data_IF_541481387546
#
_entry.id   IF_541481387546
#
_cell.length_a   1.000
_cell.length_b   1.000
_cell.length_c   1.000
_cell.angle_alpha   90.00
_cell.angle_beta   90.00
_cell.angle_gamma   90.00
#
_symmetry.space_group_name_H-M   'P 1'
#
loop_
_entity.id
_entity.type
_entity.pdbx_description
1 polymer ?
#
# COMPACT_ATOMS: atom_id res chain seq x y z
N UNK A 1 -21.69 1.03 -19.16
CA UNK A 1 -21.97 1.34 -17.31
C UNK A 1 -21.71 2.86 -17.61
N UNK A 2 -22.59 3.46 -16.45
CA UNK A 2 -22.95 4.63 -16.27
C UNK A 2 -21.99 4.64 -15.62
N UNK A 3 -20.88 6.01 -15.53
CA UNK A 3 -19.26 6.15 -14.77
C UNK A 3 -19.60 6.53 -13.58
N UNK A 4 -20.77 6.91 -12.88
CA UNK A 4 -21.17 7.16 -11.60
C UNK A 4 -20.94 5.49 -10.94
N UNK A 5 -21.27 4.69 -11.50
CA UNK A 5 -21.33 3.17 -10.60
C UNK A 5 -20.22 2.79 -10.50
N UNK A 6 -18.73 3.25 -10.77
CA UNK A 6 -17.56 2.98 -11.01
C UNK A 6 -16.91 3.03 -9.55
N UNK A 7 -17.73 4.26 -9.19
CA UNK A 7 -17.69 5.21 -7.70
C UNK A 7 -17.80 3.75 -6.57
N UNK A 8 -18.49 2.75 -6.65
CA UNK A 8 -19.11 2.17 -5.92
C UNK A 8 -18.21 0.78 -5.78
N UNK A 9 -17.64 0.50 -6.47
CA UNK A 9 -16.67 -0.73 -6.87
C UNK A 9 -15.62 -0.45 -5.52
N UNK A 10 -15.64 -1.94 -5.43
CA UNK A 10 -14.80 -2.57 -4.31
C UNK A 10 -13.51 -3.26 -4.97
N UNK A 11 -12.37 -3.33 -4.27
CA UNK A 11 -11.43 -3.88 -4.81
C UNK A 11 -10.78 -5.06 -3.69
N UNK A 12 -10.37 -5.83 -4.34
CA UNK A 12 -9.93 -7.45 -3.81
C UNK A 12 -8.11 -7.02 -3.98
N UNK A 13 -7.46 -7.04 -2.83
CA UNK A 13 -6.21 -7.28 -2.86
C UNK A 13 -5.32 -8.36 -2.64
N UNK A 14 -4.61 -8.61 -2.77
CA UNK A 14 -3.66 -9.71 -3.31
C UNK A 14 -3.87 -10.64 -1.49
N UNK A 15 -4.05 -11.61 -1.41
CA UNK A 15 -4.32 -12.08 -0.08
C UNK A 15 -3.32 -12.36 0.81
N UNK A 16 -2.10 -12.72 -0.25
CA UNK A 16 -0.63 -12.38 0.83
C UNK A 16 0.02 -10.53 0.84
N UNK A 17 -1.06 -10.37 0.87
CA UNK A 17 -0.60 -8.30 1.26
C UNK A 17 -1.13 -7.94 2.62
N UNK A 18 -0.54 -6.95 3.22
CA UNK A 18 -0.63 -6.34 4.27
C UNK A 18 -0.55 -4.73 4.47
N UNK A 19 -0.95 -4.25 4.27
CA UNK A 19 -0.75 -2.42 4.55
C UNK A 19 -0.72 -2.39 5.94
N UNK A 20 0.42 -1.72 6.43
CA UNK A 20 1.69 -1.86 7.86
C UNK A 20 2.03 0.01 8.07
N UNK A 21 1.26 0.40 9.18
CA UNK A 21 2.00 1.25 9.57
C UNK A 21 2.57 0.96 10.55
N UNK A 22 3.77 1.46 10.93
CA UNK A 22 4.70 1.33 12.23
C UNK A 22 5.44 2.73 12.48
N UNK A 23 5.69 2.82 13.95
CA UNK A 23 6.62 4.00 14.53
C UNK A 23 8.32 4.12 14.22
N UNK A 24 8.33 2.43 14.04
CA UNK A 24 9.90 1.96 13.86
C UNK A 24 9.92 2.05 11.93
N UNK A 25 11.08 2.03 11.99
CA UNK A 25 11.97 1.90 10.48
C UNK A 25 12.05 0.79 10.01
N UNK A 26 10.77 -0.11 10.03
CA UNK A 26 10.69 -1.64 9.72
C UNK A 26 11.61 -1.95 8.42
N UNK A 27 11.52 -0.79 7.72
CA UNK A 27 12.32 -1.66 5.80
C UNK A 27 13.77 -1.70 5.88
N UNK A 28 14.31 -0.72 7.37
CA UNK A 28 15.97 -0.39 7.68
C UNK A 28 16.01 -1.86 8.23
N UNK A 29 15.50 -2.26 9.49
CA UNK A 29 15.59 -3.29 10.10
C UNK A 29 15.42 -4.33 9.41
N UNK A 30 14.69 -4.64 8.79
CA UNK A 30 14.22 -5.50 7.48
C UNK A 30 15.63 -6.13 6.74
N UNK A 31 15.92 -4.99 5.67
CA UNK A 31 17.36 -4.74 4.79
C UNK A 31 18.43 -5.21 5.50
N UNK A 32 18.66 -4.91 7.19
CA UNK A 32 20.05 -5.36 8.01
C UNK A 32 20.04 -6.91 8.00
N UNK A 33 18.87 -7.44 8.13
CA UNK A 33 18.39 -8.71 8.67
C UNK A 33 18.97 -9.91 7.31
N UNK A 34 18.64 -9.19 5.58
CA UNK A 34 18.74 -9.95 4.77
C UNK A 34 19.98 -9.99 3.97
N UNK A 35 20.92 -9.23 5.13
CA UNK A 35 22.68 -9.22 4.47
C UNK A 35 23.35 -10.13 5.63
N UNK A 36 23.97 -10.98 5.39
CA UNK A 36 24.74 -11.27 6.39
C UNK A 36 25.80 -10.52 7.07
N UNK A 37 25.72 -8.90 7.28
CA UNK A 37 25.96 -8.18 6.88
C UNK A 37 26.36 -7.59 9.07
N UNK A 38 27.14 -8.08 9.59
CA UNK A 38 27.14 -7.23 11.03
C UNK A 38 27.30 -6.13 11.34
N UNK A 39 27.83 -5.33 10.31
CA UNK A 39 28.19 -4.33 10.55
C UNK A 39 27.40 -2.98 10.76
N UNK A 40 26.40 -2.99 10.24
CA UNK A 40 25.07 -1.96 10.03
C UNK A 40 24.17 -1.72 11.40
N UNK A 41 23.97 -0.38 11.50
CA UNK A 41 23.12 -0.13 12.46
C UNK A 41 22.13 0.27 12.16
N UNK A 42 20.90 0.49 12.44
CA UNK A 42 19.59 1.66 12.44
C UNK A 42 19.10 2.16 13.19
N UNK A 43 19.37 3.07 12.86
CA UNK A 43 18.76 4.30 13.52
C UNK A 43 17.20 4.06 13.69
N UNK A 44 16.99 3.47 15.10
CA UNK A 44 15.28 3.27 15.62
C UNK A 44 14.38 4.86 15.44
N UNK A 45 15.00 5.99 15.56
CA UNK A 45 14.22 6.81 15.84
C UNK A 45 14.13 7.91 14.46
N UNK A 46 14.37 7.06 13.18
CA UNK A 46 14.55 7.46 12.30
C UNK A 46 13.08 7.98 11.79
N UNK A 47 12.28 7.15 12.76
CA UNK A 47 10.65 7.50 12.69
C UNK A 47 9.55 6.53 11.53
N UNK A 48 8.72 6.77 11.77
CA UNK A 48 7.37 5.95 11.41
C UNK A 48 7.15 6.06 9.91
N UNK A 49 6.66 4.61 9.40
CA UNK A 49 6.59 4.13 8.07
C UNK A 49 5.66 3.47 7.54
N UNK A 50 4.71 3.91 6.75
CA UNK A 50 4.26 3.53 5.95
C UNK A 50 4.68 2.46 4.87
N UNK A 51 3.82 0.73 4.71
CA UNK A 51 4.81 0.18 3.74
C UNK A 51 3.18 -0.57 3.38
N UNK A 52 3.26 -1.51 2.21
CA UNK A 52 3.12 -2.52 1.66
C UNK A 52 4.16 -3.46 1.93
N UNK A 53 3.48 -4.62 2.61
CA UNK A 53 4.19 -6.30 2.66
C UNK A 53 3.45 -6.86 1.46
N UNK A 54 4.17 -7.26 0.94
CA UNK A 54 3.02 -8.00 -0.13
C UNK A 54 4.74 -9.90 -0.48
N UNK A 55 4.06 -10.56 -0.51
CA UNK A 55 4.22 -12.15 -1.05
C UNK A 55 4.39 -12.24 -2.69
N UNK A 56 4.82 -11.81 -3.50
CA UNK A 56 4.95 -12.19 -5.02
C UNK A 56 5.61 -13.04 -5.45
N UNK A 57 4.83 -13.92 -6.10
CA UNK A 57 5.74 -15.43 -5.53
C UNK A 57 6.02 -16.09 -4.94
N UNK A 58 7.72 -16.16 -4.69
CA UNK A 58 8.37 -17.04 -3.77
C UNK A 58 8.85 -15.81 -2.84
N UNK A 59 8.51 -14.25 -3.30
CA UNK A 59 9.64 -13.28 -2.43
C UNK A 59 8.46 -12.47 -1.56
N UNK A 60 9.04 -12.05 -0.33
CA UNK A 60 8.45 -10.92 0.32
C UNK A 60 8.93 -9.99 0.11
N UNK A 61 8.32 -8.57 -0.33
CA UNK A 61 8.36 -7.28 -0.96
C UNK A 61 7.97 -6.34 0.48
N UNK A 62 8.64 -5.45 0.95
CA UNK A 62 8.30 -4.33 1.72
C UNK A 62 8.63 -3.55 0.56
N UNK A 63 7.41 -2.45 0.29
CA UNK A 63 7.18 -1.52 -0.37
C UNK A 63 7.11 -0.40 0.50
N UNK A 64 7.57 0.54 0.65
CA UNK A 64 7.37 1.96 1.45
C UNK A 64 6.12 2.74 -0.12
N UNK A 65 5.33 3.30 0.88
CA UNK A 65 3.97 3.90 0.46
C UNK A 65 4.06 5.81 1.27
N UNK A 66 3.82 6.32 -0.11
CA UNK A 66 3.29 7.47 0.06
C UNK A 66 2.36 7.82 0.73
N UNK A 67 1.62 8.43 1.73
CA UNK A 67 0.56 9.12 2.57
C UNK A 67 -0.50 8.57 1.48
N UNK A 68 -0.54 9.00 0.58
CA UNK A 68 -1.61 9.30 -0.47
C UNK A 68 -1.70 7.57 -1.22
N UNK A 69 -0.94 6.86 -1.35
CA UNK A 69 -0.94 5.43 -1.64
C UNK A 69 -1.46 4.49 -0.14
N UNK A 70 -0.80 4.90 0.80
CA UNK A 70 -1.33 3.87 2.14
C UNK A 70 -2.77 4.24 2.30
N UNK A 71 -3.43 5.64 1.89
CA UNK A 71 -4.96 6.10 2.67
C UNK A 71 -6.05 5.27 1.91
N UNK A 72 -5.64 5.24 0.29
CA UNK A 72 -6.06 4.53 -1.03
C UNK A 72 -5.79 3.02 -0.62
N UNK A 73 -4.88 2.61 -0.74
CA UNK A 73 -4.87 1.65 -0.02
C UNK A 73 -5.34 0.44 1.46
N UNK A 74 -5.29 1.19 2.09
CA UNK A 74 -5.97 0.93 3.66
C UNK A 74 -7.44 0.77 3.21
N UNK A 75 -8.30 2.23 2.79
CA UNK A 75 -9.49 1.89 2.52
C UNK A 75 -9.84 1.00 1.55
N UNK A 76 -9.37 0.51 0.61
CA UNK A 76 -9.67 -0.80 -0.54
C UNK A 76 -9.26 -1.72 0.52
N UNK A 77 -8.83 -2.16 1.46
CA UNK A 77 -7.80 -3.76 1.83
C UNK A 77 -9.11 -3.18 3.23
N UNK A 78 -9.45 -2.41 3.77
CA UNK A 78 -10.90 -2.36 4.38
C UNK A 78 -12.21 -2.66 3.62
N UNK A 79 -11.95 -2.63 2.50
CA UNK A 79 -13.29 -2.92 1.69
C UNK A 79 -14.32 -1.91 1.13
N UNK A 80 -13.57 -1.17 1.28
CA UNK A 80 -13.94 0.49 1.27
C UNK A 80 -14.64 0.85 -0.51
N UNK A 81 -15.60 1.44 -1.12
CA UNK A 81 -15.83 1.91 -2.22
C UNK A 81 -14.80 2.42 -2.68
N UNK A 82 -15.04 2.97 -4.28
CA UNK A 82 -13.67 3.35 -4.46
C UNK A 82 -13.92 4.59 -4.29
N UNK A 83 -14.97 5.38 -4.20
CA UNK A 83 -15.06 6.99 -3.84
C UNK A 83 -14.53 6.82 -2.46
N UNK A 84 -14.73 6.43 -1.72
CA UNK A 84 -14.02 6.31 -0.25
C UNK A 84 -12.57 6.70 -0.08
N UNK A 85 -11.78 5.59 -1.33
CA UNK A 85 -10.20 4.98 -1.06
C UNK A 85 -9.96 6.59 -1.90
N UNK A 86 -10.85 7.35 -2.97
CA UNK A 86 -10.22 8.29 -3.46
C UNK A 86 -10.15 9.60 -2.28
N UNK A 87 -11.40 9.82 -1.65
CA UNK A 87 -11.52 10.79 -0.21
C UNK A 87 -10.40 10.54 0.42
N UNK A 88 -9.87 9.67 0.88
CA UNK A 88 -9.04 9.26 1.66
C UNK A 88 -7.58 9.49 0.97
N UNK A 89 -7.51 9.30 0.20
CA UNK A 89 -6.05 9.83 -0.28
C UNK A 89 -6.01 11.17 -0.92
N UNK A 90 -7.31 11.75 -1.25
CA UNK A 90 -7.31 13.37 -1.31
C UNK A 90 -7.17 14.07 0.01
N UNK A 91 -7.95 13.54 0.87
CA UNK A 91 -7.79 14.64 1.85
C UNK A 91 -6.24 14.42 2.54
N UNK A 92 -5.14 13.21 2.74
CA UNK A 92 -3.63 13.53 2.78
C UNK A 92 -2.76 14.03 1.67
N UNK A 93 -3.54 13.96 0.67
CA UNK A 93 -2.58 14.63 -0.60
C UNK A 93 -3.37 15.57 -2.03
N UNK A 94 -4.21 16.32 -1.53
CA UNK A 94 -4.85 16.82 -2.49
C UNK A 94 -4.47 16.32 -4.55
N UNK A 95 -3.02 16.47 -4.69
CA UNK A 95 -2.84 16.11 -5.80
C UNK A 95 -2.63 14.88 -5.89
N UNK A 96 -2.85 13.59 -5.41
CA UNK A 96 -3.03 12.72 -5.33
C UNK A 96 -3.71 12.05 -6.87
N UNK A 97 -2.83 11.19 -8.11
CA UNK A 97 -3.39 10.86 -8.82
C UNK A 97 -3.89 9.23 -8.53
N UNK A 98 -5.19 9.03 -7.95
CA UNK A 98 -5.96 7.76 -8.18
C UNK A 98 -6.48 6.44 -8.84
N UNK A 99 -6.24 7.44 -10.29
CA UNK A 99 -6.29 6.49 -11.39
C UNK A 99 -4.83 5.99 -11.69
N UNK A 100 -3.62 6.32 -11.50
CA UNK A 100 -2.36 5.97 -11.82
C UNK A 100 -2.05 5.14 -10.68
N UNK A 101 -2.55 5.60 -9.45
CA UNK A 101 -2.19 4.62 -7.98
C UNK A 101 -3.11 3.27 -8.45
N UNK A 102 -4.23 3.27 -8.79
CA UNK A 102 -5.20 2.23 -8.97
C UNK A 102 -4.64 1.10 -10.21
N UNK A 103 -3.93 1.88 -10.98
CA UNK A 103 -3.00 1.40 -12.49
C UNK A 103 -1.29 0.71 -11.77
N UNK A 104 -0.69 1.18 -11.13
CA UNK A 104 0.29 0.99 -10.54
C UNK A 104 0.32 -0.45 -10.11
N UNK A 105 -0.71 -0.86 -9.08
CA UNK A 105 -1.06 -1.86 -8.21
C UNK A 105 -1.78 -2.82 -8.88
N UNK A 106 -2.59 -2.64 -9.74
CA UNK A 106 -3.28 -3.35 -10.53
C UNK A 106 -1.50 -4.22 -11.77
N UNK A 107 -0.80 -3.37 -12.34
CA UNK A 107 0.28 -3.57 -12.62
C UNK A 107 1.18 -4.41 -11.82
N UNK A 108 1.14 -4.15 -10.94
CA UNK A 108 1.95 -5.17 -9.50
C UNK A 108 1.57 -6.00 -8.86
N UNK A 109 -0.11 -6.62 -8.92
CA UNK A 109 -0.55 -7.92 -8.69
C UNK A 109 -1.06 -7.21 -7.57
N UNK A 110 -0.89 -6.28 -6.55
CA UNK A 110 -1.47 -5.98 -5.20
C UNK A 110 -2.79 -5.57 -5.34
N UNK A 111 -3.39 -5.41 -6.29
CA UNK A 111 -5.04 -5.84 -6.95
C UNK A 111 -5.44 -6.57 -7.63
N UNK A 112 -5.93 -7.76 -7.20
CA UNK A 112 -6.18 -8.74 -8.17
C UNK A 112 -7.76 -9.18 -8.36
N UNK A 113 -9.02 -8.28 -8.33
CA UNK A 113 -9.92 -8.45 -8.17
C UNK A 113 -10.54 -7.21 -7.97
N UNK A 114 -11.99 -7.14 -8.75
CA UNK A 114 -12.73 -5.98 -8.18
C UNK A 114 -14.54 -6.85 -7.83
N UNK A 115 -15.46 -6.10 -7.24
CA UNK A 115 -17.09 -6.12 -6.87
C UNK A 115 -17.48 -5.24 -6.74
N UNK A 116 -18.77 -5.67 -6.54
CA UNK A 116 -20.00 -4.42 -6.37
C UNK A 116 -20.43 -4.69 -4.81
#
# INVERSE_FOLDING_TARGET
MPAARYLELRFVLHPASRIVHSRYPIVAIWRLHQTNSSQEVVDLDAGAIRLLVIRRHQEVELEPLSHGKYAMLSALAAGDPLAAAAEAAFAVNPEFDIARGLRDHVARRTIVGFYF
#
